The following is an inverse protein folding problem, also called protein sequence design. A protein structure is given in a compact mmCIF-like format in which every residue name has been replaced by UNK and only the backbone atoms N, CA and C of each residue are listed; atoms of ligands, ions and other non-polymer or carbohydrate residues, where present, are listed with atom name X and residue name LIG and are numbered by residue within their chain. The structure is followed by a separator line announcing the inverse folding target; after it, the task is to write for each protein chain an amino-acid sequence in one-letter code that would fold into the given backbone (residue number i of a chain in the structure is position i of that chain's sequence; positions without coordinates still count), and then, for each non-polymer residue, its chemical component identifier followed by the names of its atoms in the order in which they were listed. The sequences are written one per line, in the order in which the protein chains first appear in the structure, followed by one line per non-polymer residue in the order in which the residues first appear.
data_IF_515361977503
#
_entry.id   IF_515361977503
#
_cell.length_a   1.000
_cell.length_b   1.000
_cell.length_c   1.000
_cell.angle_alpha   90.00
_cell.angle_beta   90.00
_cell.angle_gamma   90.00
#
_symmetry.space_group_name_H-M   'P 1'
#
loop_
_entity.id
_entity.type
_entity.pdbx_description
1 polymer ?
#
# COMPACT_ATOMS: atom_id res chain seq x y z
N UNK A 1 12.00 15.24 1.20
CA UNK A 1 11.64 13.64 1.08
C UNK A 1 12.10 13.15 2.34
N UNK A 2 10.77 13.00 3.19
CA UNK A 2 11.09 12.03 4.12
C UNK A 2 10.79 10.85 3.80
N UNK A 3 11.95 9.65 4.08
CA UNK A 3 11.93 8.16 3.97
C UNK A 3 10.94 7.69 5.03
N UNK A 4 9.97 7.16 5.31
CA UNK A 4 9.19 6.37 6.02
C UNK A 4 9.86 4.90 6.44
N UNK A 5 10.49 4.83 7.82
CA UNK A 5 10.43 3.17 8.32
C UNK A 5 9.88 2.46 8.02
N UNK A 6 10.74 1.48 7.77
CA UNK A 6 10.05 0.18 7.64
C UNK A 6 10.65 -0.80 8.68
N UNK A 7 8.99 -1.07 9.54
CA UNK A 7 8.84 -2.24 10.49
C UNK A 7 8.75 -3.53 10.32
N UNK A 8 8.87 -4.72 11.31
CA UNK A 8 8.42 -5.83 10.47
C UNK A 8 6.78 -6.19 10.77
N UNK A 9 6.60 -4.99 11.57
CA UNK A 9 4.77 -5.17 11.52
C UNK A 9 4.36 -4.99 9.96
N UNK A 10 5.01 -3.91 9.28
CA UNK A 10 4.61 -3.97 7.87
C UNK A 10 4.94 -5.10 6.89
N UNK A 11 5.62 -5.71 6.82
CA UNK A 11 5.83 -6.17 6.52
C UNK A 11 4.74 -8.17 6.59
N UNK A 12 4.02 -8.04 7.76
CA UNK A 12 3.12 -8.93 8.06
C UNK A 12 1.87 -8.24 7.66
N UNK A 13 2.08 -7.33 8.05
CA UNK A 13 0.50 -6.50 7.18
C UNK A 13 0.22 -6.22 5.67
N UNK A 14 1.72 -6.32 4.82
CA UNK A 14 2.03 -6.52 3.06
C UNK A 14 1.89 -8.19 2.95
N UNK A 15 2.34 -9.38 3.88
CA UNK A 15 1.58 -10.36 3.81
C UNK A 15 0.17 -10.59 3.52
N UNK A 16 -0.50 -10.28 4.41
CA UNK A 16 -2.14 -9.86 4.59
C UNK A 16 -2.74 -9.64 3.52
N UNK A 17 -2.05 -8.66 2.66
CA UNK A 17 -2.46 -7.83 1.78
C UNK A 17 -2.05 -8.50 0.77
N UNK A 18 -0.63 -9.02 0.17
CA UNK A 18 -0.82 -9.99 -1.05
C UNK A 18 -1.61 -10.99 -0.97
N UNK A 19 -1.89 -12.06 -0.16
CA UNK A 19 -2.79 -12.89 0.16
C UNK A 19 -4.27 -12.74 -0.09
N UNK A 20 -4.53 -11.25 -0.59
CA UNK A 20 -5.78 -11.13 -0.99
C UNK A 20 -5.79 -10.92 -2.24
N UNK A 21 -6.11 -12.69 -3.09
CA UNK A 21 -6.03 -12.50 -4.42
C UNK A 21 -6.30 -11.72 -5.34
N UNK A 22 -7.86 -10.71 -4.88
CA UNK A 22 -8.46 -9.89 -5.34
C UNK A 22 -7.96 -8.47 -5.46
N UNK A 23 -6.77 -8.18 -4.63
CA UNK A 23 -6.15 -7.01 -4.59
C UNK A 23 -5.11 -7.15 -6.15
N UNK A 24 -4.57 -8.15 -6.44
CA UNK A 24 -3.32 -8.67 -7.13
C UNK A 24 -2.03 -7.89 -7.11
N UNK A 25 -2.12 -8.07 -5.36
CA UNK A 25 -0.86 -7.20 -5.20
C UNK A 25 0.60 -7.70 -5.09
N UNK A 26 1.56 -7.53 -5.93
CA UNK A 26 2.95 -8.06 -5.42
C UNK A 26 3.59 -7.38 -3.96
N UNK A 27 4.40 -7.97 -3.75
CA UNK A 27 4.78 -8.24 -2.39
C UNK A 27 5.58 -6.62 -2.15
N UNK A 28 6.20 -5.82 -3.20
CA UNK A 28 6.89 -4.60 -3.22
C UNK A 28 5.79 -3.53 -2.77
N UNK A 29 5.00 -4.08 -3.67
CA UNK A 29 3.15 -3.37 -3.88
C UNK A 29 2.83 -2.85 -2.72
N UNK A 30 2.33 -4.37 -2.27
CA UNK A 30 1.78 -4.36 -0.98
C UNK A 30 2.23 -3.91 0.74
N UNK A 31 3.80 -3.77 0.41
CA UNK A 31 4.47 -3.23 1.63
C UNK A 31 4.51 -1.99 1.59
N UNK A 32 4.54 -0.92 0.05
CA UNK A 32 4.27 0.44 0.21
C UNK A 32 3.08 0.98 0.64
N UNK A 33 1.70 0.09 0.36
CA UNK A 33 0.60 0.64 1.10
C UNK A 33 -0.03 -0.14 2.69
N UNK A 34 1.13 -1.02 3.28
CA UNK A 34 1.43 -1.15 4.32
C UNK A 34 1.79 0.15 5.34
N UNK A 35 3.23 0.43 4.68
CA UNK A 35 3.65 1.54 5.69
C UNK A 35 2.47 2.74 5.11
N UNK A 36 1.57 3.11 4.24
CA UNK A 36 0.75 4.45 3.76
C UNK A 36 -0.19 4.12 4.57
N UNK A 37 -0.88 2.82 5.43
CA UNK A 37 -1.82 2.76 5.83
C UNK A 37 -1.42 3.20 6.97
N UNK A 38 -0.39 2.68 7.60
CA UNK A 38 0.13 2.70 9.23
C UNK A 38 0.08 4.06 9.18
N UNK A 39 0.65 5.50 8.04
CA UNK A 39 1.16 6.32 8.24
C UNK A 39 -0.41 7.55 8.03
N UNK A 40 -1.41 6.44 7.91
CA UNK A 40 -2.86 7.44 7.33
C UNK A 40 -2.04 8.31 6.27
N UNK A 41 -1.43 7.80 5.73
CA UNK A 41 -0.47 8.96 3.83
C UNK A 41 -1.85 8.72 2.70
N UNK A 42 -1.93 9.74 1.94
CA UNK A 42 -2.63 9.64 0.69
C UNK A 42 -1.11 8.95 0.16
N UNK A 43 -1.76 7.90 -0.73
CA UNK A 43 -0.70 7.33 -1.94
C UNK A 43 -1.27 8.07 -3.11
N UNK A 44 -0.27 9.15 -3.34
CA UNK A 44 -0.07 9.36 -5.04
C UNK A 44 1.02 8.65 -5.71
N UNK A 45 0.52 7.84 -7.26
CA UNK A 45 0.82 7.10 -7.90
C UNK A 45 0.30 7.40 -9.78
N UNK A 46 1.34 7.23 -10.07
CA UNK A 46 0.80 6.53 -11.68
C UNK A 46 0.48 4.93 -12.25
N UNK A 47 0.59 4.51 -11.05
CA UNK A 47 -0.11 3.15 -11.43
C UNK A 47 -1.26 3.21 -10.90
N UNK A 48 -2.35 2.88 -12.17
CA UNK A 48 -3.84 2.64 -11.69
C UNK A 48 -3.80 1.41 -10.69
N UNK A 49 -3.70 0.73 -11.41
CA UNK A 49 -3.77 -0.51 -10.37
C UNK A 49 -3.48 -0.23 -9.02
N UNK A 50 -2.05 -0.06 -8.33
CA UNK A 50 -1.85 0.41 -7.17
C UNK A 50 -2.69 1.51 -6.39
N UNK A 51 -3.29 2.14 -7.81
CA UNK A 51 -4.44 3.29 -6.67
C UNK A 51 -5.64 2.59 -5.95
N UNK A 52 -6.01 1.73 -7.70
CA UNK A 52 -7.11 0.72 -6.87
C UNK A 52 -6.83 -0.15 -5.92
N UNK A 53 -5.72 -0.59 -5.47
CA UNK A 53 -5.91 -1.57 -4.85
C UNK A 53 -5.94 -0.55 -3.24
N UNK A 54 -4.65 0.33 -3.01
CA UNK A 54 -4.86 1.62 -2.21
C UNK A 54 -6.32 1.60 -1.99
N UNK A 55 -7.17 2.47 -2.58
CA UNK A 55 -8.60 2.85 -2.88
C UNK A 55 -9.24 1.31 -1.95
N UNK A 56 -9.21 0.07 -2.42
CA UNK A 56 -10.05 -1.08 -1.68
C UNK A 56 -9.88 -1.11 -0.32
N UNK A 57 -8.31 -0.42 -0.11
CA UNK A 57 -8.06 -0.96 1.25
C UNK A 57 -8.31 0.62 2.08
N UNK A 58 -8.90 1.52 1.64
CA UNK A 58 -9.01 2.47 2.52
C UNK A 58 -8.52 4.12 2.34
N UNK A 59 -7.32 3.92 1.33
CA UNK A 59 -6.47 5.45 1.77
C UNK A 59 -6.97 5.79 0.76
N UNK A 60 -6.48 7.29 1.09
CA UNK A 60 -7.17 8.59 0.31
C UNK A 60 -6.01 8.15 -0.95
N UNK A 61 -6.34 8.33 -2.12
CA UNK A 61 -5.63 8.05 -3.22
C UNK A 61 -5.28 9.24 -4.52
N UNK A 62 -4.26 9.31 -4.74
CA UNK A 62 -4.44 10.81 -5.65
C UNK A 62 -3.65 9.74 -7.18
N UNK A 63 -4.39 9.70 -8.17
CA UNK A 63 -3.90 8.81 -9.43
C UNK A 63 -3.11 10.28 -10.30
N UNK A 64 -1.95 10.32 -10.39
CA UNK A 64 -1.58 11.52 -11.35
C UNK A 64 -0.86 11.30 -12.56
#
# INVERSE_FOLDING_TARGET
MLIAPVSAAHFKTAARFADQYALGLRAGDALHLAIAVDQGATLCTLDRRLAEAGQALGLKVELL
#
